data_IF_765232568311
#
_entry.id   IF_765232568311
#
_cell.length_a   1.000
_cell.length_b   1.000
_cell.length_c   1.000
_cell.angle_alpha   90.00
_cell.angle_beta   90.00
_cell.angle_gamma   90.00
#
_symmetry.space_group_name_H-M   'P 1'
#
loop_
_entity.id
_entity.type
_entity.pdbx_description
1 polymer ?
#
# COMPACT_ATOMS: atom_id res chain seq x y z
N UNK A 1 -16.60 -6.69 2.52
CA UNK A 1 -15.67 -5.74 2.50
C UNK A 1 -14.49 -5.80 2.70
N UNK A 2 -13.39 -5.93 1.85
CA UNK A 2 -12.32 -5.74 2.39
C UNK A 2 -11.43 -4.60 2.87
N UNK A 3 -10.58 -4.74 4.04
CA UNK A 3 -10.56 -3.86 4.96
C UNK A 3 -8.60 -3.62 4.72
N UNK A 4 -7.76 -3.13 3.96
CA UNK A 4 -6.63 -2.95 3.27
C UNK A 4 -6.25 -2.14 3.41
N UNK A 5 -5.21 -1.60 3.97
CA UNK A 5 -4.52 -0.80 3.83
C UNK A 5 -4.08 0.12 2.74
N UNK A 6 -4.06 1.87 2.52
CA UNK A 6 -4.22 2.30 1.30
C UNK A 6 -2.88 3.42 1.51
N UNK A 7 -2.28 3.52 1.58
CA UNK A 7 -0.89 4.84 1.06
C UNK A 7 -1.04 5.33 0.16
N UNK A 8 -1.08 6.74 0.30
CA UNK A 8 -1.28 7.36 -0.61
C UNK A 8 -0.14 8.96 -0.63
N UNK A 9 0.57 8.96 -1.19
CA UNK A 9 1.39 9.89 -1.66
C UNK A 9 1.81 10.78 -2.86
N UNK A 10 2.50 11.85 -2.60
CA UNK A 10 2.82 13.10 -3.91
C UNK A 10 3.70 12.18 -4.97
N UNK A 11 3.74 11.89 -6.01
CA UNK A 11 4.51 11.95 -6.97
C UNK A 11 4.77 13.05 -7.81
N UNK A 12 6.02 13.73 -7.88
CA UNK A 12 6.87 15.26 -8.39
C UNK A 12 6.52 14.07 -10.04
N UNK A 13 6.92 13.40 -10.31
CA UNK A 13 7.21 12.23 -12.04
C UNK A 13 5.89 12.25 -12.49
N UNK A 14 4.78 11.82 -11.69
CA UNK A 14 3.73 12.04 -12.11
C UNK A 14 2.77 13.29 -12.10
N UNK A 15 3.28 14.18 -11.75
CA UNK A 15 2.53 15.10 -11.44
C UNK A 15 0.88 15.32 -10.37
N UNK A 16 1.08 14.34 -9.64
CA UNK A 16 -0.10 13.88 -8.91
C UNK A 16 0.27 12.78 -7.58
N UNK A 17 -1.18 12.37 -7.44
CA UNK A 17 -1.19 11.45 -6.00
C UNK A 17 -1.32 9.50 -7.40
N UNK A 18 0.08 9.11 -6.24
CA UNK A 18 0.26 7.68 -6.31
C UNK A 18 -0.50 6.55 -4.94
N UNK A 19 -1.29 6.07 -5.35
CA UNK A 19 -2.34 5.48 -4.75
C UNK A 19 -1.98 3.37 -4.41
N UNK A 20 -1.43 2.84 -3.29
CA UNK A 20 -0.77 1.82 -3.55
C UNK A 20 -1.41 0.97 -2.14
N UNK A 21 -1.37 -0.39 -2.77
CA UNK A 21 -2.31 -1.33 -1.50
C UNK A 21 -0.86 -2.27 -0.90
N UNK A 22 -0.23 -1.97 -0.26
CA UNK A 22 0.70 -3.08 0.04
C UNK A 22 1.02 -4.48 0.49
N UNK A 23 -0.30 -4.82 0.81
CA UNK A 23 -0.56 -6.15 0.57
C UNK A 23 -1.21 -7.13 -0.50
N UNK A 24 -1.76 -5.81 -1.39
CA UNK A 24 -1.57 -6.65 -2.73
C UNK A 24 -1.06 -6.21 -4.12
N UNK A 25 -0.01 -7.14 -4.46
CA UNK A 25 1.03 -6.88 -5.10
C UNK A 25 0.62 -6.34 -6.66
N UNK A 26 1.08 -5.36 -7.31
CA UNK A 26 0.75 -4.45 -8.15
C UNK A 26 -0.54 -3.99 -8.16
N UNK A 27 -1.21 -3.68 -6.75
CA UNK A 27 -2.33 -3.25 -7.12
C UNK A 27 -1.86 -1.42 -6.65
N UNK A 28 -1.80 -0.88 -8.11
CA UNK A 28 -1.89 0.77 -8.01
C UNK A 28 -2.63 1.73 -8.56
N UNK A 29 -2.78 3.12 -8.06
CA UNK A 29 -3.63 3.81 -9.14
C UNK A 29 -3.42 5.03 -8.59
N UNK A 30 -3.81 6.04 -9.63
CA UNK A 30 -3.02 7.46 -9.92
C UNK A 30 -4.47 8.50 -9.90
N UNK A 31 -4.25 9.22 -9.52
CA UNK A 31 -4.72 11.05 -9.52
C UNK A 31 -4.34 12.07 -9.42
N UNK A 32 -4.76 12.79 -10.09
CA UNK A 32 -4.46 14.05 -9.64
C UNK A 32 -5.17 15.12 -8.03
N UNK A 33 -5.69 14.49 -7.75
CA UNK A 33 -5.66 14.94 -6.29
C UNK A 33 -6.08 13.43 -5.10
N UNK A 34 -5.52 13.34 -4.00
CA UNK A 34 -5.73 12.46 -2.97
C UNK A 34 -7.44 11.29 -3.43
N UNK A 35 -8.25 12.61 -3.17
CA UNK A 35 -9.46 12.02 -3.37
C UNK A 35 -9.60 11.17 -4.70
N UNK A 36 -9.18 11.62 -6.00
CA UNK A 36 -8.91 10.68 -7.03
C UNK A 36 -7.96 9.43 -7.10
N UNK A 37 -7.53 9.58 -6.56
CA UNK A 37 -5.81 8.37 -6.17
C UNK A 37 -6.68 7.39 -5.32
N UNK A 38 -7.60 7.92 -3.96
CA UNK A 38 -8.02 6.94 -3.47
C UNK A 38 -9.82 6.29 -4.12
N UNK A 39 -10.14 7.19 -5.02
CA UNK A 39 -11.86 6.50 -5.29
C UNK A 39 -10.58 5.31 -6.48
N UNK A 40 -9.79 5.69 -7.58
CA UNK A 40 -9.36 4.91 -8.24
C UNK A 40 -8.63 3.64 -7.93
N UNK A 41 -7.77 3.76 -6.96
CA UNK A 41 -7.43 2.56 -5.69
C UNK A 41 -8.55 1.58 -5.18
N UNK A 42 -9.78 1.85 -5.18
CA UNK A 42 -10.93 1.25 -4.42
C UNK A 42 -11.25 0.68 -5.99
N UNK A 43 -11.30 0.93 -7.27
CA UNK A 43 -11.75 0.47 -8.17
C UNK A 43 -10.41 -0.63 -8.42
N UNK A 44 -9.74 -0.57 -8.71
CA UNK A 44 -8.35 -1.18 -8.68
C UNK A 44 -8.07 -2.90 -7.70
N UNK A 45 -8.40 -2.69 -6.54
CA UNK A 45 -9.00 -3.44 -5.76
C UNK A 45 -9.79 -3.96 -5.39
N UNK A 46 -11.43 -3.87 -6.34
CA UNK A 46 -12.19 -4.67 -6.77
C UNK A 46 -11.98 -5.81 -7.85
N UNK A 47 -11.31 -5.35 -8.73
CA UNK A 47 -10.86 -5.53 -9.97
C UNK A 47 -9.63 -6.84 -9.98
N UNK A 48 -8.79 -6.26 -8.65
CA UNK A 48 -7.40 -7.45 -8.44
C UNK A 48 -8.16 -8.45 -7.41
N UNK A 49 -8.76 -8.67 -6.43
CA UNK A 49 -10.06 -9.52 -5.82
C UNK A 49 -10.50 -10.12 -6.73
N UNK A 50 -11.52 -10.11 -7.91
CA UNK A 50 -12.58 -10.26 -8.80
C UNK A 50 -11.30 -11.03 -9.71
N UNK A 51 -10.43 -10.94 -10.39
CA UNK A 51 -9.35 -11.36 -10.93
C UNK A 51 -8.41 -12.70 -10.30
N UNK A 52 -8.15 -12.33 -9.10
CA UNK A 52 -7.77 -13.24 -8.21
C UNK A 52 -8.43 -14.90 -7.99
N UNK A 53 -10.03 -14.27 -7.77
CA UNK A 53 -10.64 -15.46 -7.54
C UNK A 53 -10.82 -15.87 -8.94
N UNK A 54 -10.94 -15.47 -10.15
CA UNK A 54 -10.93 -16.23 -11.74
C UNK A 54 -9.74 -16.83 -11.78
N UNK A 55 -9.03 -16.67 -11.49
CA UNK A 55 -7.82 -17.24 -11.50
C UNK A 55 -7.14 -18.50 -10.23
N UNK A 56 -8.08 -18.26 -9.45
CA UNK A 56 -7.33 -19.61 -8.18
C UNK A 56 -6.53 -18.66 -7.19
N UNK A 57 -6.18 -17.41 -7.26
CA UNK A 57 -4.95 -16.98 -6.65
C UNK A 57 -5.08 -16.89 -5.58
N UNK A 58 -4.30 -17.01 -3.94
CA UNK A 58 -4.24 -16.93 -2.92
C UNK A 58 -4.71 -15.16 -2.48
N UNK A 59 -5.65 -15.10 -1.90
CA UNK A 59 -6.05 -13.58 -1.73
C UNK A 59 -5.36 -13.02 -0.12
N UNK A 60 -4.45 -12.65 -0.24
CA UNK A 60 -4.24 -11.99 0.95
C UNK A 60 -5.05 -11.77 2.29
N UNK A 61 -4.95 -11.51 3.59
CA UNK A 61 -5.40 -11.35 4.65
C UNK A 61 -5.10 -9.62 4.64
N UNK A 62 -6.13 -8.70 4.60
CA UNK A 62 -5.65 -7.61 5.35
C UNK A 62 -5.56 -7.71 6.66
N UNK A 63 -4.27 -6.78 6.44
CA UNK A 63 -3.25 -6.48 7.90
C UNK A 63 -4.02 -5.28 8.29
N UNK A 64 -4.43 -4.35 8.07
CA UNK A 64 -4.65 -2.43 8.64
C UNK A 64 -3.85 -2.19 9.08
N UNK A 65 -4.19 -1.76 10.24
CA UNK A 65 -3.04 -0.66 11.13
C UNK A 65 -1.70 -1.98 11.57
N UNK A 66 -1.65 -2.92 11.31
CA UNK A 66 -0.49 -3.58 11.66
C UNK A 66 0.60 -3.82 11.00
N UNK A 67 0.44 -3.70 9.81
CA UNK A 67 1.44 -2.71 8.52
C UNK A 67 1.96 -1.72 8.94
N UNK A 68 0.96 -0.41 9.49
CA UNK A 68 2.22 0.58 9.51
C UNK A 68 3.08 0.28 10.75
N UNK A 69 2.36 -0.46 11.96
CA UNK A 69 3.14 -1.00 12.99
C UNK A 69 4.81 -1.43 12.65
N UNK A 70 4.20 -2.54 11.77
CA UNK A 70 5.39 -3.13 11.49
C UNK A 70 6.30 -2.32 10.04
N UNK A 71 6.13 -1.34 9.41
CA UNK A 71 6.84 -0.75 8.73
C UNK A 71 7.57 0.71 9.47
N UNK A 72 6.84 1.15 10.93
CA UNK A 72 7.25 1.72 12.18
C UNK A 72 8.39 1.47 12.39
N UNK A 73 8.28 0.31 12.77
CA UNK A 73 9.30 -0.36 13.92
C UNK A 73 10.38 -1.14 12.92
N UNK A 74 10.48 -1.33 11.40
CA UNK A 74 11.48 -1.58 10.67
C UNK A 74 12.32 -0.28 10.66
N UNK A 75 11.97 0.82 10.29
CA UNK A 75 12.28 1.96 9.92
C UNK A 75 12.74 2.95 10.92
N UNK A 76 12.54 2.28 12.51
CA UNK A 76 13.10 2.92 13.29
C UNK A 76 14.31 1.90 13.95
N UNK A 77 14.36 0.59 13.50
CA UNK A 77 15.59 -0.08 13.86
C UNK A 77 16.60 -0.07 12.69
N UNK A 78 16.74 0.83 11.45
CA UNK A 78 17.24 0.89 11.21
C UNK A 78 18.19 2.13 10.90
N UNK A 79 17.22 3.21 11.92
CA UNK A 79 17.80 4.66 12.49
C UNK A 79 18.60 4.41 13.33
N UNK A 80 18.60 3.43 13.86
CA UNK A 80 19.70 3.56 15.52
C UNK A 80 20.80 2.95 15.06
N UNK A 81 21.78 4.05 14.73
CA UNK A 81 23.49 3.79 14.46
C UNK A 81 23.64 2.52 15.41
N UNK A 82 24.46 1.41 14.56
CA UNK A 82 24.88 0.49 15.30
C UNK A 82 25.67 1.95 16.79
N UNK A 83 25.74 1.62 17.72
CA UNK A 83 26.92 1.98 18.81
C UNK A 83 28.13 1.75 18.52
N UNK A 84 28.86 2.11 17.37
CA UNK A 84 30.30 1.97 17.32
C UNK A 84 30.83 1.80 18.83
N UNK A 85 31.27 0.61 18.97
CA UNK A 85 32.29 0.31 20.07
C UNK A 85 33.20 1.07 20.44
N UNK A 86 33.47 1.85 21.93
CA UNK A 86 34.56 2.17 22.81
C UNK A 86 35.44 1.19 22.57
#
# INVERSE_FOLDING_TARGET
MYKYAIEIFHSEEDEGYIAVVPELSGCTAFGETEEKALKEIKIAMELWIETAKKEGRNIPQPHGKEILKLTYEKALRTTRPERAGI
#
